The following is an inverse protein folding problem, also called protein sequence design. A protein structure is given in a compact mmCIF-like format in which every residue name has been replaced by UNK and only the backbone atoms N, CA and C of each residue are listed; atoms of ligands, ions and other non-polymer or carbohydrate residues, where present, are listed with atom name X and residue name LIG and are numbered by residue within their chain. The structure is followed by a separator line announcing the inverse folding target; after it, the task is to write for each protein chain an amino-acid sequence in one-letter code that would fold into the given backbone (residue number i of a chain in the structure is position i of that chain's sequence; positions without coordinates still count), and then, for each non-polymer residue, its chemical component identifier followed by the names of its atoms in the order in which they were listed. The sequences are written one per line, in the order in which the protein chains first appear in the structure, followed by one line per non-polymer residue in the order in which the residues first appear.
data_IF_516404015251
#
_entry.id   IF_516404015251
#
_cell.length_a   1.000
_cell.length_b   1.000
_cell.length_c   1.000
_cell.angle_alpha   90.00
_cell.angle_beta   90.00
_cell.angle_gamma   90.00
#
_symmetry.space_group_name_H-M   'P 1'
#
loop_
_entity.id
_entity.type
_entity.pdbx_description
1 polymer ?
#
# COMPACT_ATOMS: atom_id res chain seq x y z
N UNK A 1 -49.79 27.95 -8.32
CA UNK A 1 -48.65 26.64 -9.30
C UNK A 1 -49.16 25.81 -8.60
N UNK A 2 -49.38 23.96 -9.20
CA UNK A 2 -49.76 22.94 -8.52
C UNK A 2 -48.37 23.03 -8.21
N UNK A 3 -47.68 22.48 -6.72
CA UNK A 3 -46.43 21.85 -6.74
C UNK A 3 -46.74 20.03 -6.71
N UNK A 4 -46.26 19.47 -8.05
CA UNK A 4 -46.09 18.44 -7.99
C UNK A 4 -45.46 17.56 -7.22
N UNK A 5 -46.08 16.56 -6.70
CA UNK A 5 -45.58 15.71 -5.70
C UNK A 5 -44.46 14.67 -6.30
N UNK A 6 -43.10 15.31 -5.77
CA UNK A 6 -41.53 14.88 -6.29
C UNK A 6 -41.77 13.51 -5.73
N UNK A 7 -41.43 12.19 -6.99
CA UNK A 7 -41.33 10.67 -6.84
C UNK A 7 -39.95 10.53 -5.96
N UNK A 8 -39.67 9.18 -5.43
CA UNK A 8 -38.99 8.63 -4.21
C UNK A 8 -37.46 9.06 -5.12
N UNK A 9 -37.49 8.67 -6.70
CA UNK A 9 -36.20 9.01 -7.22
C UNK A 9 -35.52 10.65 -7.55
N UNK A 10 -36.55 10.96 -7.47
CA UNK A 10 -36.21 12.55 -8.16
C UNK A 10 -36.07 13.30 -6.74
N UNK A 11 -36.56 12.95 -5.71
CA UNK A 11 -35.97 13.45 -4.13
C UNK A 11 -34.40 12.63 -4.25
N UNK A 12 -34.42 11.70 -4.10
CA UNK A 12 -32.59 11.17 -4.25
C UNK A 12 -32.08 12.11 -5.33
N UNK A 13 -31.91 11.88 -6.56
CA UNK A 13 -31.52 12.87 -7.52
C UNK A 13 -31.30 13.79 -7.09
N UNK A 14 -32.15 14.78 -6.44
CA UNK A 14 -31.88 15.89 -5.96
C UNK A 14 -31.32 15.98 -4.66
N UNK A 15 -31.27 15.36 -3.78
CA UNK A 15 -30.31 15.27 -2.40
C UNK A 15 -28.37 14.40 -2.93
N UNK A 16 -28.46 13.50 -3.77
CA UNK A 16 -27.34 13.65 -4.77
C UNK A 16 -27.21 15.05 -5.18
N UNK A 17 -27.32 15.47 -5.91
CA UNK A 17 -27.14 16.85 -6.76
C UNK A 17 -26.54 17.83 -5.95
N UNK A 18 -27.82 17.81 -4.74
CA UNK A 18 -26.94 19.28 -3.76
C UNK A 18 -26.09 18.32 -2.80
N UNK A 19 -25.69 16.82 -2.02
CA UNK A 19 -24.21 16.74 -1.63
C UNK A 19 -22.76 16.79 -3.09
N UNK A 20 -23.33 16.67 -3.71
CA UNK A 20 -22.61 16.95 -4.83
C UNK A 20 -21.96 18.40 -5.37
N UNK A 21 -22.42 19.17 -5.26
CA UNK A 21 -22.10 20.57 -5.23
C UNK A 21 -21.82 21.10 -4.13
N UNK A 22 -22.07 20.68 -2.74
CA UNK A 22 -21.64 20.95 -1.53
C UNK A 22 -19.65 20.38 -1.95
N UNK A 23 -19.81 18.77 -1.76
CA UNK A 23 -18.53 18.10 -1.83
C UNK A 23 -17.75 18.66 -2.90
N UNK A 24 -18.34 19.41 -4.62
CA UNK A 24 -17.38 19.51 -5.47
C UNK A 24 -16.67 20.97 -4.72
N UNK A 25 -17.34 21.64 -4.47
CA UNK A 25 -17.23 23.30 -3.52
C UNK A 25 -16.13 23.51 -3.06
N UNK A 26 -15.60 21.62 -1.89
CA UNK A 26 -15.24 22.02 -0.61
C UNK A 26 -13.98 20.90 -1.32
N UNK A 27 -14.06 20.52 -2.60
CA UNK A 27 -12.68 19.52 -3.00
C UNK A 27 -11.57 20.26 -3.22
N UNK A 28 -11.61 21.72 -4.01
CA UNK A 28 -10.28 22.52 -4.90
C UNK A 28 -9.72 22.93 -3.49
N UNK A 29 -9.98 22.94 -2.28
CA UNK A 29 -9.60 23.13 -0.79
C UNK A 29 -8.74 22.02 -0.34
N UNK A 30 -9.57 20.89 -0.70
CA UNK A 30 -8.56 19.59 -0.05
C UNK A 30 -7.55 19.32 -0.76
N UNK A 31 -8.22 19.49 -2.03
CA UNK A 31 -7.12 18.72 -3.11
C UNK A 31 -5.89 19.99 -2.86
N UNK A 32 -5.74 21.26 -2.64
CA UNK A 32 -4.71 21.96 -2.06
C UNK A 32 -3.81 21.62 -1.04
N UNK A 33 -4.86 21.38 0.12
CA UNK A 33 -3.67 21.15 1.41
C UNK A 33 -3.16 19.53 0.56
N UNK A 34 -4.15 18.72 0.22
CA UNK A 34 -3.08 17.40 -0.60
C UNK A 34 -2.41 17.68 -0.36
N UNK A 35 -2.06 18.61 -1.81
CA UNK A 35 -0.79 18.81 -2.63
C UNK A 35 0.43 19.61 -2.14
N UNK A 36 -0.12 20.32 -1.20
CA UNK A 36 0.91 21.03 -0.30
C UNK A 36 1.70 19.92 1.09
N UNK A 37 0.94 18.74 1.52
CA UNK A 37 1.38 17.90 2.63
C UNK A 37 2.43 17.03 1.26
N UNK A 38 1.74 16.54 0.14
CA UNK A 38 2.55 15.65 -0.86
C UNK A 38 3.67 16.15 -1.42
N UNK A 39 3.72 18.13 -1.14
CA UNK A 39 5.17 18.25 -1.71
C UNK A 39 5.90 18.53 -0.28
N UNK A 40 5.66 18.70 0.69
CA UNK A 40 6.48 19.09 1.72
C UNK A 40 6.84 17.67 2.58
N UNK A 41 6.22 17.07 2.81
CA UNK A 41 6.38 15.45 3.55
C UNK A 41 6.57 14.03 2.23
N UNK A 42 5.76 14.51 1.35
CA UNK A 42 6.12 12.68 0.34
C UNK A 42 7.24 13.23 -0.91
N UNK A 43 7.41 14.61 -0.94
CA UNK A 43 8.40 14.62 -2.09
C UNK A 43 9.38 13.83 -1.69
N UNK A 44 10.75 13.60 -3.19
CA UNK A 44 11.86 13.08 -2.75
C UNK A 44 12.60 14.11 -2.52
N UNK A 45 13.36 13.60 -1.52
CA UNK A 45 14.98 14.60 -0.95
C UNK A 45 15.34 15.23 -2.11
N UNK A 46 16.17 16.11 -1.55
CA UNK A 46 16.82 17.18 -2.73
C UNK A 46 18.11 17.11 -2.38
N UNK A 47 19.02 16.94 -3.29
CA UNK A 47 20.47 17.11 -3.16
C UNK A 47 21.47 17.46 -2.50
N UNK A 48 20.31 18.49 -1.71
CA UNK A 48 20.93 19.60 -0.78
C UNK A 48 20.50 18.94 0.38
N UNK A 49 19.67 17.87 1.04
CA UNK A 49 19.10 17.48 1.98
C UNK A 49 20.64 16.00 2.64
N UNK A 50 20.90 15.55 1.41
CA UNK A 50 21.59 14.34 1.43
C UNK A 50 22.58 14.32 2.80
N UNK A 51 23.42 15.38 3.06
CA UNK A 51 24.25 15.32 3.94
C UNK A 51 23.81 15.06 5.22
N UNK A 52 22.56 15.94 5.39
CA UNK A 52 21.97 16.05 7.00
C UNK A 52 21.32 14.64 6.63
N UNK A 53 20.66 14.04 5.96
CA UNK A 53 20.39 12.23 5.86
C UNK A 53 21.52 11.25 6.49
N UNK A 54 22.71 11.75 5.62
CA UNK A 54 24.00 10.90 6.35
C UNK A 54 24.15 11.41 7.69
N UNK A 55 24.36 12.01 8.12
CA UNK A 55 24.27 12.38 9.40
C UNK A 55 23.35 11.89 10.53
N UNK A 56 22.03 11.80 10.33
CA UNK A 56 21.00 11.38 10.99
C UNK A 56 20.71 9.63 10.61
N UNK A 57 21.65 9.18 9.71
CA UNK A 57 21.70 7.85 9.50
C UNK A 57 23.27 7.79 10.71
N UNK A 58 24.15 8.24 10.60
CA UNK A 58 25.17 8.22 11.79
C UNK A 58 25.13 7.92 12.98
N UNK A 59 23.90 8.84 13.69
CA UNK A 59 23.41 9.14 14.97
C UNK A 59 22.69 7.87 15.24
N UNK A 60 21.86 7.27 14.26
CA UNK A 60 20.89 5.67 14.51
C UNK A 60 22.01 4.75 14.50
N UNK A 61 22.79 5.11 13.62
CA UNK A 61 24.21 3.53 13.77
C UNK A 61 24.80 3.81 15.67
N UNK A 62 25.21 4.86 16.04
CA UNK A 62 25.81 4.96 17.24
C UNK A 62 24.94 4.61 18.21
N UNK A 63 23.13 5.15 17.81
CA UNK A 63 22.39 4.94 18.75
C UNK A 63 22.24 3.60 19.44
N UNK A 64 22.42 2.43 18.21
CA UNK A 64 22.25 1.23 18.34
C UNK A 64 23.26 0.45 18.86
N UNK A 65 24.43 0.99 18.27
CA UNK A 65 25.62 0.41 18.94
C UNK A 65 25.93 0.28 20.29
N UNK A 66 25.78 2.07 20.55
CA UNK A 66 25.44 2.36 21.91
C UNK A 66 24.81 1.62 23.15
N UNK A 67 23.32 0.80 22.56
CA UNK A 67 22.64 0.40 23.64
C UNK A 67 21.69 0.84 24.29
N UNK A 68 21.65 2.58 23.95
CA UNK A 68 20.69 3.25 24.09
C UNK A 68 19.17 3.23 24.14
N UNK A 69 19.09 2.18 22.89
CA UNK A 69 17.66 1.76 22.60
C UNK A 69 16.71 1.47 23.68
N UNK A 70 17.59 0.20 24.71
CA UNK A 70 17.58 0.48 26.23
C UNK A 70 16.86 0.77 27.18
N UNK A 71 16.90 2.15 27.14
CA UNK A 71 16.53 3.19 27.59
C UNK A 71 15.46 3.89 27.45
N UNK A 72 14.95 4.21 26.24
CA UNK A 72 13.58 4.48 25.54
C UNK A 72 12.71 3.91 26.32
N UNK A 73 11.69 5.11 27.01
CA UNK A 73 10.25 4.72 27.10
C UNK A 73 9.33 4.00 26.48
N UNK A 74 8.31 3.27 26.93
CA UNK A 74 7.54 2.57 25.46
C UNK A 74 6.90 3.23 24.63
N UNK A 75 6.67 4.85 24.94
CA UNK A 75 5.70 5.54 24.33
C UNK A 75 6.67 5.91 22.83
N UNK A 76 8.07 6.10 23.27
CA UNK A 76 9.41 6.47 22.29
C UNK A 76 9.36 4.93 21.27
N UNK A 77 9.76 3.81 21.73
CA UNK A 77 9.80 2.36 21.44
C UNK A 77 8.65 2.45 20.08
N UNK A 78 6.99 2.40 20.85
CA UNK A 78 5.94 2.11 19.97
C UNK A 78 5.85 3.31 18.70
N UNK A 79 6.44 4.69 19.08
CA UNK A 79 6.18 5.87 17.90
C UNK A 79 7.34 5.29 16.76
N UNK A 80 8.62 4.82 17.25
CA UNK A 80 9.84 4.62 16.49
C UNK A 80 9.32 3.10 15.58
N UNK A 81 9.01 2.10 16.32
CA UNK A 81 8.47 1.11 15.72
C UNK A 81 7.42 1.33 14.73
N UNK A 82 6.57 1.96 14.90
CA UNK A 82 5.52 2.38 13.95
C UNK A 82 6.07 3.22 12.43
N UNK A 83 6.88 3.96 12.60
CA UNK A 83 7.86 4.47 11.93
C UNK A 83 8.77 3.07 10.70
N UNK A 84 9.34 2.37 11.40
CA UNK A 84 10.31 1.40 11.22
C UNK A 84 8.90 0.62 10.07
N UNK A 85 7.83 0.40 10.85
CA UNK A 85 7.07 -0.40 9.85
C UNK A 85 6.38 0.16 8.72
N UNK A 86 6.00 1.62 8.39
CA UNK A 86 6.08 2.57 7.89
C UNK A 86 6.41 2.35 6.51
N UNK A 87 8.03 2.61 6.74
CA UNK A 87 9.24 2.24 5.82
C UNK A 87 9.23 0.83 5.01
N UNK A 88 8.67 -0.11 5.65
CA UNK A 88 8.41 -1.07 5.33
C UNK A 88 7.03 -1.30 4.02
N UNK A 89 6.17 -0.82 5.02
CA UNK A 89 5.07 -0.93 4.48
C UNK A 89 5.12 -0.36 2.97
N UNK A 90 5.88 0.71 2.66
CA UNK A 90 6.51 1.39 1.41
C UNK A 90 7.13 0.42 0.59
N UNK A 91 7.95 -0.39 0.59
CA UNK A 91 8.32 -1.22 0.23
C UNK A 91 6.86 -2.00 -0.99
N UNK A 92 6.10 -2.48 -0.10
CA UNK A 92 4.58 -3.30 -0.47
C UNK A 92 4.11 -2.27 -1.39
N UNK A 93 4.05 -1.24 -1.11
CA UNK A 93 3.44 -0.25 -1.88
C UNK A 93 4.09 0.08 -3.62
N UNK A 94 5.32 0.01 -3.76
CA UNK A 94 6.63 0.07 -4.56
C UNK A 94 6.60 -1.48 -5.36
N UNK A 95 6.40 -2.77 -4.76
CA UNK A 95 5.80 -3.97 -5.18
C UNK A 95 4.65 -3.32 -6.31
N UNK A 96 3.51 -3.66 -5.88
CA UNK A 96 2.00 -3.31 -6.36
C UNK A 96 2.54 -2.24 -7.59
N UNK A 97 3.08 -1.09 -7.35
CA UNK A 97 3.00 -0.52 -8.75
C UNK A 97 3.92 -0.85 -9.53
N UNK A 98 5.04 -1.62 -9.15
CA UNK A 98 5.85 -2.68 -9.82
C UNK A 98 5.69 -4.01 -10.62
N UNK A 99 4.29 -4.01 -10.16
CA UNK A 99 3.59 -5.49 -10.91
C UNK A 99 1.80 -5.03 -11.46
N UNK A 100 1.90 -3.76 -10.97
CA UNK A 100 0.52 -2.99 -11.59
C UNK A 100 -0.76 -3.44 -11.30
N UNK A 101 -0.66 -4.37 -10.34
CA UNK A 101 -1.59 -5.35 -9.32
C UNK A 101 -2.21 -5.45 -8.06
N UNK A 102 -2.96 -4.90 -7.93
CA UNK A 102 -2.80 -4.69 -6.33
C UNK A 102 -3.50 -5.83 -5.47
N UNK A 103 -3.76 -7.08 -6.02
CA UNK A 103 -3.86 -8.56 -5.24
C UNK A 103 -3.63 -9.41 -6.08
N UNK A 104 -2.18 -10.58 -6.32
CA UNK A 104 -2.00 -11.17 -6.36
C UNK A 104 -0.94 -10.86 -8.04
N UNK A 105 0.16 -11.81 -8.23
CA UNK A 105 0.40 -11.74 -9.64
C UNK A 105 -0.69 -12.09 -10.57
N UNK A 106 -0.58 -11.86 -11.83
CA UNK A 106 -1.36 -11.67 -13.09
C UNK A 106 -0.52 -13.10 -13.33
N UNK A 107 -1.50 -14.78 -13.09
CA UNK A 107 -0.98 -15.65 -13.49
C UNK A 107 -1.76 -15.97 -14.58
N UNK A 108 -1.32 -17.15 -15.36
CA UNK A 108 -1.94 -16.97 -16.59
C UNK A 108 -3.25 -18.54 -16.32
N UNK A 109 -3.95 -18.60 -16.70
CA UNK A 109 -5.24 -20.34 -16.06
C UNK A 109 -4.22 -21.09 -16.37
N UNK A 110 -3.30 -21.09 -17.36
CA UNK A 110 -2.86 -22.47 -17.57
C UNK A 110 -1.08 -22.75 -16.76
N UNK A 111 -0.85 -21.98 -16.03
CA UNK A 111 0.42 -21.90 -14.75
C UNK A 111 0.67 -22.98 -14.13
N UNK A 112 1.34 -24.36 -14.57
CA UNK A 112 1.30 -25.17 -13.56
C UNK A 112 2.84 -24.85 -12.82
N UNK A 113 2.89 -24.97 -11.46
CA UNK A 113 4.67 -24.33 -11.24
C UNK A 113 5.61 -25.32 -11.46
N UNK A 114 6.76 -25.08 -11.47
CA UNK A 114 7.95 -26.16 -12.12
C UNK A 114 7.93 -27.47 -11.10
N UNK A 115 7.64 -27.23 -9.98
CA UNK A 115 7.63 -27.95 -8.85
C UNK A 115 6.64 -29.30 -9.10
N UNK A 116 5.25 -28.61 -9.56
CA UNK A 116 3.72 -29.61 -10.08
C UNK A 116 4.50 -30.10 -11.18
N UNK A 117 5.10 -29.41 -12.01
CA UNK A 117 5.81 -30.41 -13.30
C UNK A 117 6.30 -31.71 -12.96
N UNK A 118 7.39 -31.07 -11.90
CA UNK A 118 8.53 -31.93 -11.62
C UNK A 118 7.83 -33.31 -11.29
N UNK A 119 6.46 -33.30 -10.39
CA UNK A 119 6.21 -34.18 -9.64
C UNK A 119 4.81 -34.80 -10.69
N UNK A 120 4.73 -34.52 -11.60
CA UNK A 120 3.78 -34.90 -12.62
C UNK A 120 4.48 -35.75 -13.32
N UNK A 121 6.04 -35.58 -13.82
CA UNK A 121 7.03 -36.17 -14.59
C UNK A 121 7.54 -37.29 -13.65
N UNK A 122 7.72 -37.11 -12.43
CA UNK A 122 8.42 -38.39 -11.47
C UNK A 122 6.74 -39.22 -11.56
N UNK A 123 5.85 -38.94 -11.46
CA UNK A 123 4.52 -40.13 -11.66
C UNK A 123 4.61 -41.00 -12.67
N UNK A 124 5.00 -40.04 -13.72
CA UNK A 124 4.29 -40.55 -15.26
C UNK A 124 5.58 -41.72 -15.35
N UNK A 125 6.62 -41.29 -15.21
CA UNK A 125 8.13 -42.35 -15.02
C UNK A 125 8.08 -43.13 -13.74
N UNK A 126 6.85 -43.61 -12.90
CA UNK A 126 6.70 -44.92 -12.45
C UNK A 126 6.21 -45.99 -13.33
N UNK A 127 6.92 -47.11 -13.76
CA UNK A 127 6.33 -47.95 -14.16
C UNK A 127 4.60 -48.46 -13.62
N UNK A 128 3.81 -48.82 -14.85
CA UNK A 128 2.47 -49.10 -13.92
C UNK A 128 2.39 -50.34 -13.46
N UNK A 129 3.01 -50.36 -11.95
CA UNK A 129 2.83 -51.58 -11.03
C UNK A 129 0.74 -52.18 -10.69
N UNK A 130 0.13 -51.36 -11.53
CA UNK A 130 -1.12 -51.92 -11.16
C UNK A 130 -2.04 -52.68 -12.60
N UNK A 131 -1.38 -53.53 -12.62
CA UNK A 131 -1.81 -55.01 -13.54
C UNK A 131 -1.51 -56.18 -13.19
N UNK A 132 -1.82 -56.41 -11.53
CA UNK A 132 -1.29 -57.34 -10.75
C UNK A 132 -2.39 -57.99 -11.06
N UNK A 133 -2.84 -59.15 -11.84
CA UNK A 133 -3.97 -60.33 -11.12
C UNK A 133 -2.95 -61.42 -10.51
#
# INVERSE_FOLDING_TARGET
MATRKMNMFEKIANMVGVLYRHQANQFPRRYAILKAVFKHELAPPTGADLPKIKADWMAVEKFVQSGQYKQLSVKEALVYTAVGLEIIFWFFVGEMIGRRYFVGYLVPADYVSKDTRKKAAEEAAKPDTKHGF
#
